data_IF_786591449836
#
_entry.id   IF_786591449836
#
_cell.length_a   1.000
_cell.length_b   1.000
_cell.length_c   1.000
_cell.angle_alpha   90.00
_cell.angle_beta   90.00
_cell.angle_gamma   90.00
#
_symmetry.space_group_name_H-M   'P 1'
#
loop_
_entity.id
_entity.type
_entity.pdbx_description
1 polymer ?
#
# COMPACT_ATOMS: atom_id res chain seq x y z
N UNK A 1 6.01 -4.27 0.04
CA UNK A 1 5.90 -3.16 -0.43
C UNK A 1 7.58 -3.28 -1.01
N UNK A 2 7.54 -3.40 -2.43
CA UNK A 2 9.12 -3.26 -3.12
C UNK A 2 9.65 -2.15 -2.81
N UNK A 3 10.71 -1.96 -4.22
CA UNK A 3 11.54 -0.78 -4.54
C UNK A 3 10.98 0.28 -5.49
N UNK A 4 9.57 0.34 -5.79
CA UNK A 4 8.78 1.33 -6.30
C UNK A 4 8.23 2.17 -5.36
N UNK A 5 7.55 1.62 -4.31
CA UNK A 5 6.83 2.41 -3.45
C UNK A 5 7.16 3.94 -3.07
N UNK A 6 8.77 4.32 -2.68
CA UNK A 6 8.98 5.51 -2.27
C UNK A 6 8.22 6.70 -3.37
N UNK A 7 8.67 6.19 -4.50
CA UNK A 7 8.78 7.50 -5.52
C UNK A 7 7.05 7.54 -5.96
N UNK A 8 5.78 6.39 -5.80
CA UNK A 8 4.59 6.46 -5.50
C UNK A 8 3.83 7.48 -4.75
N UNK A 9 4.93 6.82 -3.34
CA UNK A 9 4.62 8.43 -2.31
C UNK A 9 4.87 9.12 -2.64
N UNK A 10 6.03 10.00 -3.14
CA UNK A 10 6.08 11.26 -3.75
C UNK A 10 5.73 12.16 -4.28
N UNK A 11 4.86 11.10 -5.39
CA UNK A 11 3.86 11.65 -6.43
C UNK A 11 2.52 12.29 -5.39
N UNK A 12 2.00 11.17 -4.47
CA UNK A 12 0.66 11.13 -3.86
C UNK A 12 0.73 12.04 -2.55
N UNK A 13 1.78 12.42 -1.98
CA UNK A 13 1.80 13.18 -0.86
C UNK A 13 2.70 14.39 -1.07
N UNK A 14 3.33 14.93 -2.24
CA UNK A 14 4.16 16.05 -2.76
C UNK A 14 3.33 16.49 -3.70
N UNK A 15 2.28 16.23 -4.59
CA UNK A 15 1.81 16.42 -5.72
C UNK A 15 0.25 16.64 -5.57
N UNK A 16 -0.35 15.62 -4.52
CA UNK A 16 -2.10 15.49 -4.37
C UNK A 16 -2.00 16.26 -2.56
N UNK A 17 -1.16 15.88 -2.07
CA UNK A 17 -1.27 15.99 -0.20
C UNK A 17 -2.47 15.02 -0.05
N UNK A 18 -1.96 14.08 -1.32
CA UNK A 18 -2.82 12.46 0.11
C UNK A 18 -2.10 11.90 1.00
N UNK A 19 -3.40 11.43 1.86
CA UNK A 19 -2.68 10.64 2.81
C UNK A 19 -2.57 9.07 2.89
N UNK A 20 -1.52 8.40 3.05
CA UNK A 20 -1.08 6.93 2.27
C UNK A 20 -1.07 6.03 3.46
N UNK A 21 -2.53 4.86 2.77
CA UNK A 21 -2.94 4.17 3.91
C UNK A 21 -2.13 2.52 3.10
N UNK A 22 -1.70 2.14 3.38
CA UNK A 22 -1.17 0.97 3.21
C UNK A 22 -1.49 -0.99 3.46
N UNK A 23 -1.18 -1.70 2.87
CA UNK A 23 -1.42 -2.94 3.55
C UNK A 23 -0.20 -3.86 2.18
N UNK A 24 -0.09 -4.85 3.21
CA UNK A 24 0.84 -5.64 2.50
C UNK A 24 1.23 -6.80 4.26
N UNK A 25 0.30 -8.28 3.50
CA UNK A 25 0.77 -9.52 4.59
C UNK A 25 1.59 -9.79 4.90
N UNK A 26 2.98 -9.94 3.80
CA UNK A 26 4.27 -9.67 4.38
C UNK A 26 5.13 -8.66 4.56
N UNK A 27 4.56 -7.77 5.08
CA UNK A 27 5.79 -6.46 5.32
C UNK A 27 6.00 -6.86 7.06
N UNK A 28 7.61 -6.81 7.14
CA UNK A 28 7.96 -7.39 8.19
C UNK A 28 8.67 -5.87 9.06
N UNK A 29 8.04 -5.10 9.91
CA UNK A 29 7.91 -3.82 10.14
C UNK A 29 9.43 -3.83 10.95
N UNK A 30 10.46 -4.58 11.26
CA UNK A 30 11.62 -4.41 12.28
C UNK A 30 12.56 -4.64 10.73
N UNK A 31 12.64 -4.43 10.00
CA UNK A 31 13.70 -3.83 8.62
C UNK A 31 12.89 -2.93 8.11
N UNK A 32 12.61 -1.88 8.68
CA UNK A 32 11.46 -1.22 7.54
C UNK A 32 12.63 0.23 7.15
N UNK A 33 13.17 0.20 5.86
CA UNK A 33 13.55 0.97 4.85
C UNK A 33 12.58 2.05 4.89
N UNK A 34 11.14 2.41 5.27
CA UNK A 34 10.28 2.77 5.14
C UNK A 34 10.07 3.66 5.81
N UNK A 35 10.79 3.66 7.27
CA UNK A 35 10.99 5.20 8.90
C UNK A 35 10.81 6.51 8.39
N UNK A 36 11.44 6.82 6.87
CA UNK A 36 11.34 8.29 6.35
C UNK A 36 9.91 9.00 5.90
N UNK A 37 9.12 7.69 5.81
CA UNK A 37 7.93 7.88 5.28
C UNK A 37 6.52 8.09 6.18
N UNK A 38 6.01 9.08 6.47
CA UNK A 38 4.42 9.11 7.00
C UNK A 38 3.50 8.29 6.22
N UNK A 39 3.15 6.88 6.76
CA UNK A 39 2.16 6.06 5.83
C UNK A 39 1.29 5.43 7.55
N UNK A 40 0.22 4.66 7.55
CA UNK A 40 -0.93 4.07 8.07
C UNK A 40 -1.04 2.88 7.67
N UNK A 41 -0.15 1.60 7.85
CA UNK A 41 -0.12 0.42 7.79
C UNK A 41 -1.63 -0.19 8.50
N UNK A 42 -2.16 -0.66 7.64
CA UNK A 42 -3.57 -1.30 8.27
C UNK A 42 -3.14 -3.04 7.77
N UNK A 43 -3.99 -3.94 8.82
CA UNK A 43 -3.94 -5.69 8.68
C UNK A 43 -4.56 -6.32 7.93
N UNK A 44 -5.57 -5.87 6.78
CA UNK A 44 -6.71 -6.30 6.23
C UNK A 44 -6.67 -5.68 5.25
N UNK A 45 -6.97 -6.43 3.62
CA UNK A 45 -7.39 -5.64 2.72
C UNK A 45 -8.75 -5.17 2.79
N UNK A 46 -9.67 -6.00 3.58
CA UNK A 46 -10.98 -4.95 3.81
C UNK A 46 -10.81 -3.79 4.34
N UNK A 47 -10.27 -3.72 5.62
CA UNK A 47 -9.55 -2.47 6.07
C UNK A 47 -9.15 -1.51 5.01
N UNK A 48 -8.46 -1.78 4.33
CA UNK A 48 -7.78 -0.52 3.59
C UNK A 48 -8.85 -0.36 2.40
N UNK A 49 -9.66 -1.26 1.39
CA UNK A 49 -11.21 -0.88 0.79
C UNK A 49 -12.51 0.08 1.77
N UNK A 50 -12.29 -0.02 2.86
CA UNK A 50 -13.22 0.68 3.70
C UNK A 50 -12.93 2.22 3.69
N UNK A 51 -11.46 2.51 3.66
CA UNK A 51 -11.31 3.84 3.92
C UNK A 51 -10.46 4.18 3.03
N UNK A 52 -9.90 3.56 1.60
CA UNK A 52 -9.62 4.32 0.85
C UNK A 52 -9.90 5.08 -0.03
N UNK A 53 -10.14 5.88 -1.15
CA UNK A 53 -10.91 6.51 -1.59
C UNK A 53 -10.26 6.46 -3.32
N UNK A 54 -8.63 6.10 -3.12
CA UNK A 54 -7.98 5.57 -4.67
C UNK A 54 -7.35 4.14 -4.50
N UNK A 55 -7.12 3.06 -4.42
CA UNK A 55 -6.50 2.22 -4.40
C UNK A 55 -6.08 1.49 -5.81
N UNK A 56 -4.38 2.12 -5.92
CA UNK A 56 -3.34 1.42 -6.17
C UNK A 56 -3.09 0.21 -6.27
N UNK A 57 -2.85 -0.74 -7.25
CA UNK A 57 -2.80 -2.04 -6.78
C UNK A 57 -0.90 -2.58 -7.27
N UNK A 58 -0.57 -2.77 -6.24
CA UNK A 58 0.77 -3.44 -7.04
C UNK A 58 1.39 -4.92 -5.95
N UNK A 59 0.76 -5.27 -6.91
CA UNK A 59 1.04 -6.92 -6.12
C UNK A 59 1.71 -7.94 -7.44
N UNK A 60 2.39 -8.30 -6.86
CA UNK A 60 2.46 -9.60 -8.43
C UNK A 60 1.57 -10.57 -8.81
N UNK A 61 0.98 -10.97 -9.88
CA UNK A 61 0.04 -11.89 -10.27
C UNK A 61 0.23 -12.93 -9.66
N UNK A 62 0.22 -14.30 -8.72
CA UNK A 62 -0.28 -15.23 -8.66
C UNK A 62 -1.37 -15.92 -8.08
N UNK A 63 -1.21 -17.32 -7.75
CA UNK A 63 -2.88 -17.44 -7.42
C UNK A 63 -3.18 -17.24 -6.55
N UNK A 64 -2.14 -16.96 -5.30
CA UNK A 64 -3.12 -16.23 -3.96
C UNK A 64 -3.39 -14.82 -4.66
N UNK A 65 -3.39 -13.84 -5.71
CA UNK A 65 -3.92 -12.74 -5.84
C UNK A 65 -4.88 -12.32 -7.07
N UNK A 66 -4.47 -13.53 -7.74
CA UNK A 66 -5.75 -13.97 -8.92
C UNK A 66 -7.16 -13.61 -8.25
N UNK A 67 -7.71 -12.63 -8.85
CA UNK A 67 -8.89 -12.20 -8.52
C UNK A 67 -9.09 -11.63 -7.42
N UNK A 68 -8.21 -11.46 -6.88
CA UNK A 68 -8.33 -10.56 -5.15
C UNK A 68 -8.70 -9.74 -5.20
N UNK A 69 -9.36 -8.54 -5.84
CA UNK A 69 -10.39 -7.82 -6.55
C UNK A 69 -11.45 -8.27 -7.39
N UNK A 70 -12.76 -8.49 -6.82
CA UNK A 70 -13.77 -8.92 -7.37
C UNK A 70 -14.87 -8.04 -6.96
N UNK A 71 -16.14 -7.86 -7.94
CA UNK A 71 -17.27 -7.35 -7.41
C UNK A 71 -18.49 -8.38 -6.84
#
# INVERSE_FOLDING_TARGET
MGSYWPSLHKCFVGGLQADIIAFDPYFHHNEDPWNTISYKCVKTLIELLEVADVVPLHVPLTPSTKNMITA
#
